data_IF_707929176475
#
_entry.id   IF_707929176475
#
_cell.length_a   1.000
_cell.length_b   1.000
_cell.length_c   1.000
_cell.angle_alpha   90.00
_cell.angle_beta   90.00
_cell.angle_gamma   90.00
#
_symmetry.space_group_name_H-M   'P 1'
#
loop_
_entity.id
_entity.type
_entity.pdbx_description
1 polymer ?
#
# COMPACT_ATOMS: atom_id res chain seq x y z
N UNK A 1 -9.84 23.59 -7.73
CA UNK A 1 -9.51 21.76 -7.90
C UNK A 1 -10.09 21.51 -9.32
N UNK A 2 -8.77 20.25 -9.34
CA UNK A 2 -9.22 19.95 -10.92
C UNK A 2 -9.69 18.61 -10.73
N UNK A 3 -11.14 18.31 -10.72
CA UNK A 3 -11.77 17.11 -10.31
C UNK A 3 -11.26 15.63 -11.25
N UNK A 4 -10.72 16.40 -12.27
CA UNK A 4 -10.59 15.18 -13.36
C UNK A 4 -9.31 14.53 -12.76
N UNK A 5 -8.10 15.21 -12.66
CA UNK A 5 -6.74 15.09 -12.21
C UNK A 5 -7.14 14.13 -10.42
N UNK A 6 -8.18 14.76 -9.52
CA UNK A 6 -8.19 14.06 -8.46
C UNK A 6 -8.93 12.56 -8.87
N UNK A 7 -9.39 12.25 -9.89
CA UNK A 7 -10.64 10.92 -9.72
C UNK A 7 -9.44 10.47 -10.29
N UNK A 8 -8.01 10.42 -11.61
CA UNK A 8 -7.01 9.98 -12.03
C UNK A 8 -6.29 9.52 -11.03
N UNK A 9 -5.84 10.60 -10.29
CA UNK A 9 -5.11 9.61 -9.02
C UNK A 9 -5.51 8.97 -7.99
N UNK A 10 -6.64 9.43 -7.52
CA UNK A 10 -7.98 7.96 -6.69
C UNK A 10 -7.89 7.09 -7.17
N UNK A 11 -7.79 6.73 -8.92
CA UNK A 11 -8.20 5.02 -9.13
C UNK A 11 -6.61 4.57 -9.54
N UNK A 12 -6.14 5.29 -9.27
CA UNK A 12 -4.13 5.00 -9.31
C UNK A 12 -4.38 4.27 -8.11
N UNK A 13 -4.53 4.96 -6.96
CA UNK A 13 -4.34 4.80 -5.75
C UNK A 13 -5.11 3.47 -5.33
N UNK A 14 -6.44 3.82 -5.51
CA UNK A 14 -7.04 2.51 -5.28
C UNK A 14 -6.74 0.95 -6.22
N UNK A 15 -6.24 0.83 -7.30
CA UNK A 15 -5.75 -0.22 -7.92
C UNK A 15 -4.13 -0.56 -7.55
N UNK A 16 -3.27 0.45 -7.41
CA UNK A 16 -1.91 -0.02 -6.73
C UNK A 16 -2.31 -0.60 -5.65
N UNK A 17 -2.83 0.42 -4.31
CA UNK A 17 -2.94 0.03 -3.21
C UNK A 17 -3.38 -1.21 -2.41
N UNK A 18 -4.30 -1.36 -3.52
CA UNK A 18 -4.74 -3.18 -2.78
C UNK A 18 -4.14 -4.23 -2.97
N UNK A 19 -3.24 -4.21 -4.69
CA UNK A 19 -2.21 -4.65 -4.83
C UNK A 19 -1.18 -4.62 -3.86
N UNK A 20 -0.56 -3.82 -3.53
CA UNK A 20 0.29 -3.47 -2.51
C UNK A 20 0.49 -4.48 -1.36
N UNK A 21 -0.96 -4.01 -0.37
CA UNK A 21 -1.57 -4.47 0.83
C UNK A 21 -1.83 -5.94 0.57
N UNK A 22 -2.34 -6.08 -0.85
CA UNK A 22 -2.66 -7.88 -0.74
C UNK A 22 -1.43 -8.51 -0.81
N UNK A 23 -0.40 -7.94 -1.50
CA UNK A 23 1.38 -8.67 -1.48
C UNK A 23 1.53 -8.93 0.05
N UNK A 24 1.81 -7.39 0.63
CA UNK A 24 2.29 -7.17 2.33
C UNK A 24 2.03 -8.17 3.23
N UNK A 25 0.25 -8.07 2.86
CA UNK A 25 -0.21 -9.23 4.02
C UNK A 25 -0.42 -10.73 3.41
N UNK A 26 -0.46 -11.36 2.21
CA UNK A 26 0.14 -12.37 1.80
C UNK A 26 1.40 -12.93 2.12
N UNK A 27 2.43 -12.02 1.55
CA UNK A 27 3.62 -12.24 1.71
C UNK A 27 4.17 -12.43 3.54
N UNK A 28 3.29 -11.18 4.60
CA UNK A 28 3.79 -11.82 6.23
C UNK A 28 3.18 -12.85 6.49
N UNK A 29 1.74 -13.17 6.08
CA UNK A 29 1.61 -14.53 6.36
C UNK A 29 1.75 -15.89 6.13
N UNK A 30 2.61 -16.14 4.78
CA UNK A 30 3.09 -16.96 4.12
C UNK A 30 4.66 -17.06 4.64
N UNK A 31 5.68 -15.76 5.10
CA UNK A 31 6.71 -16.20 5.80
C UNK A 31 6.58 -16.41 7.54
N UNK A 32 5.60 -16.25 7.96
CA UNK A 32 4.74 -16.59 9.00
C UNK A 32 4.71 -17.92 9.03
N UNK A 33 4.12 -18.79 8.59
CA UNK A 33 3.73 -19.96 7.78
C UNK A 33 5.04 -20.65 7.91
N UNK A 34 5.88 -20.62 6.61
CA UNK A 34 7.18 -21.22 6.35
C UNK A 34 7.89 -21.20 7.63
N UNK A 35 8.10 -20.69 8.44
CA UNK A 35 8.95 -20.45 9.85
C UNK A 35 8.29 -20.96 11.16
N UNK A 36 7.29 -21.50 10.97
CA UNK A 36 6.27 -21.74 11.98
C UNK A 36 6.39 -20.67 13.34
N UNK A 37 6.58 -19.50 12.78
CA UNK A 37 6.51 -18.58 13.93
C UNK A 37 5.32 -18.52 14.99
N UNK A 38 4.33 -18.76 14.96
CA UNK A 38 3.58 -18.80 15.60
C UNK A 38 2.50 -17.48 15.16
N UNK A 39 0.95 -17.37 16.29
CA UNK A 39 0.43 -16.49 15.35
C UNK A 39 0.93 -15.01 15.83
N UNK A 40 1.33 -14.97 16.89
CA UNK A 40 1.73 -13.54 17.77
C UNK A 40 2.79 -12.80 16.85
N UNK A 41 3.56 -13.65 16.15
CA UNK A 41 5.04 -13.44 15.03
C UNK A 41 4.29 -13.41 13.98
N UNK A 42 3.12 -14.24 13.26
CA UNK A 42 2.95 -13.41 12.47
C UNK A 42 2.21 -12.57 11.70
N UNK A 43 0.97 -12.25 13.19
CA UNK A 43 0.30 -11.13 12.85
C UNK A 43 0.89 -9.47 12.98
N UNK A 44 2.29 -9.62 13.61
CA UNK A 44 3.51 -8.83 13.64
C UNK A 44 4.06 -8.58 12.12
N UNK A 45 4.48 -9.06 11.81
CA UNK A 45 4.66 -9.22 10.14
C UNK A 45 3.80 -8.88 9.18
N UNK A 46 3.06 -9.54 9.21
CA UNK A 46 1.58 -9.24 8.53
C UNK A 46 1.57 -7.73 8.57
N UNK A 47 1.51 -7.03 9.75
CA UNK A 47 1.20 -5.21 10.44
C UNK A 47 2.73 -4.89 10.03
N UNK A 48 3.68 -5.04 10.01
CA UNK A 48 5.11 -5.03 9.38
C UNK A 48 4.98 -4.51 8.17
N UNK A 49 4.65 -5.64 7.43
CA UNK A 49 4.45 -5.58 6.02
C UNK A 49 3.32 -4.48 5.25
N UNK A 50 2.02 -4.24 5.95
CA UNK A 50 1.55 -3.51 5.67
C UNK A 50 2.04 -2.16 5.97
N UNK A 51 2.06 -1.80 7.02
CA UNK A 51 3.30 -0.35 7.45
C UNK A 51 4.13 0.46 6.07
N UNK A 52 4.93 -0.61 5.75
CA UNK A 52 5.66 -0.90 4.47
C UNK A 52 4.59 -0.17 2.99
N UNK A 53 3.54 -1.32 3.09
CA UNK A 53 2.79 -0.84 2.05
C UNK A 53 1.91 0.88 2.07
N UNK A 54 2.10 1.31 3.22
CA UNK A 54 1.37 2.57 3.68
C UNK A 54 2.49 3.32 3.02
N UNK A 55 3.63 3.22 3.36
CA UNK A 55 4.30 4.20 3.16
C UNK A 55 4.82 4.26 1.40
N UNK A 56 4.46 2.47 0.97
CA UNK A 56 4.48 2.62 -0.51
C UNK A 56 3.37 3.77 -0.79
N UNK A 57 2.55 3.59 -1.00
CA UNK A 57 1.31 4.19 -1.10
C UNK A 57 1.51 6.14 -0.87
N UNK A 58 2.31 6.40 0.81
CA UNK A 58 2.91 7.81 0.53
C UNK A 58 3.41 8.28 -0.41
N UNK A 59 4.60 7.72 -1.06
CA UNK A 59 5.34 7.62 -2.20
C UNK A 59 4.37 8.29 -3.61
N UNK A 60 4.03 7.18 -3.78
CA UNK A 60 2.97 7.06 -4.99
C UNK A 60 2.19 7.61 -4.86
N UNK A 61 1.67 8.39 -3.99
CA UNK A 61 0.55 9.91 -4.01
C UNK A 61 1.84 11.32 -4.07
N UNK A 62 2.44 11.32 -3.34
CA UNK A 62 3.22 12.59 -4.09
C UNK A 62 3.92 12.14 -5.14
N UNK A 63 4.34 11.37 -5.82
CA UNK A 63 4.73 11.32 -7.52
C UNK A 63 3.42 11.63 -8.08
N UNK A 64 2.15 10.97 -7.99
CA UNK A 64 0.85 11.04 -8.76
C UNK A 64 0.70 13.13 -8.35
N UNK A 65 0.60 13.30 -7.62
CA UNK A 65 0.57 15.20 -7.41
C UNK A 65 1.37 15.90 -7.91
N UNK A 66 2.97 15.32 -8.19
CA UNK A 66 3.69 16.27 -8.57
C UNK A 66 3.69 16.45 -10.21
N UNK A 67 3.11 14.85 -10.78
CA UNK A 67 2.85 15.01 -12.21
C UNK A 67 1.61 15.65 -12.27
N UNK A 68 0.31 15.52 -11.76
CA UNK A 68 -0.60 16.01 -11.78
C UNK A 68 -1.28 17.02 -10.63
N UNK A 69 -1.13 18.16 -10.97
CA UNK A 69 -1.25 18.75 -9.42
C UNK A 69 -2.91 19.24 -9.26
N UNK A 70 -3.63 18.81 -7.73
CA UNK A 70 -4.68 19.29 -8.07
C UNK A 70 -5.49 20.51 -7.66
N UNK A 71 -4.63 21.18 -6.86
CA UNK A 71 -4.89 22.65 -7.34
C UNK A 71 -3.14 23.77 -7.75
N UNK A 72 -3.52 24.81 -8.97
CA UNK A 72 -2.94 25.34 -9.53
C UNK A 72 -2.69 26.74 -8.26
#
# INVERSE_FOLDING_TARGET
MNGRNLVTILSIMILVGTEVFGVAIAGGWAIAGLFELGHVVGYALMGLFSLFALYVLVVLWRRCTAVEPIAE
#
